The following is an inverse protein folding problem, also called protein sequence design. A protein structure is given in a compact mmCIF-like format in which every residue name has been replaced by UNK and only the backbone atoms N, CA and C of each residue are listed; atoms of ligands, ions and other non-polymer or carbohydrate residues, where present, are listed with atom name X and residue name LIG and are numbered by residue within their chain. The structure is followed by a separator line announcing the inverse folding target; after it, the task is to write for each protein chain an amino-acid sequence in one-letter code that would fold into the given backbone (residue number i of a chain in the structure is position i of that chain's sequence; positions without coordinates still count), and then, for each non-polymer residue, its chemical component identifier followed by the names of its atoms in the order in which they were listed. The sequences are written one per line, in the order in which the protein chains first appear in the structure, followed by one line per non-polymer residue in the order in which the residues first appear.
data_IF_033831390175
#
_entry.id   IF_033831390175
#
_cell.length_a   1.000
_cell.length_b   1.000
_cell.length_c   1.000
_cell.angle_alpha   90.00
_cell.angle_beta   90.00
_cell.angle_gamma   90.00
#
_symmetry.space_group_name_H-M   'P 1'
#
loop_
_entity.id
_entity.type
_entity.pdbx_description
1 polymer ?
#
# COMPACT_ATOMS: atom_id res chain seq x y z
N UNK A 1 -22.87 -65.76 12.04
CA UNK A 1 -22.63 -64.58 13.44
C UNK A 1 -21.02 -63.57 12.77
N UNK A 2 -21.20 -63.12 11.70
CA UNK A 2 -20.94 -61.63 11.83
C UNK A 2 -19.64 -61.33 12.11
N UNK A 3 -18.78 -60.57 12.09
CA UNK A 3 -19.27 -59.60 11.53
C UNK A 3 -17.95 -58.87 10.95
N UNK A 4 -18.06 -57.57 10.42
CA UNK A 4 -17.56 -56.53 9.20
C UNK A 4 -15.84 -56.03 9.41
N UNK A 5 -15.70 -56.44 8.08
CA UNK A 5 -14.25 -55.26 7.68
C UNK A 5 -14.73 -53.60 7.16
N UNK A 6 -14.54 -52.85 8.43
CA UNK A 6 -14.58 -51.68 8.87
C UNK A 6 -13.94 -50.84 7.75
N UNK A 7 -14.03 -49.94 6.98
CA UNK A 7 -12.96 -48.93 5.83
C UNK A 7 -12.21 -48.29 6.89
N UNK A 8 -10.93 -47.99 6.21
CA UNK A 8 -10.15 -47.12 7.16
C UNK A 8 -10.30 -45.72 6.66
N UNK A 9 -11.18 -44.43 7.06
CA UNK A 9 -11.43 -43.07 6.79
C UNK A 9 -9.96 -42.54 6.37
N UNK A 10 -9.56 -41.48 4.92
CA UNK A 10 -9.29 -41.07 5.15
C UNK A 10 -8.95 -39.56 6.26
N UNK A 11 -7.75 -38.96 7.03
CA UNK A 11 -8.38 -37.91 8.13
C UNK A 11 -7.40 -36.85 7.10
N UNK A 12 -8.39 -35.85 6.40
CA UNK A 12 -8.40 -34.86 5.89
C UNK A 12 -7.71 -33.48 6.87
N UNK A 13 -6.84 -33.25 7.04
CA UNK A 13 -5.90 -32.06 8.19
C UNK A 13 -7.06 -30.86 8.08
N UNK A 14 -8.05 -30.21 9.08
CA UNK A 14 -8.56 -29.26 8.48
C UNK A 14 -7.62 -28.20 8.56
N UNK A 15 -7.86 -27.04 7.41
CA UNK A 15 -6.53 -26.03 7.25
C UNK A 15 -7.54 -24.99 8.37
N UNK A 16 -6.30 -24.74 9.64
CA UNK A 16 -6.42 -23.77 10.31
C UNK A 16 -7.10 -22.35 9.15
N UNK A 17 -8.43 -21.79 9.43
CA UNK A 17 -9.03 -20.66 9.16
C UNK A 17 -7.89 -19.72 9.67
N UNK A 18 -6.73 -18.92 9.23
CA UNK A 18 -6.51 -17.57 10.12
C UNK A 18 -7.64 -17.19 10.88
N UNK A 19 -7.26 -16.77 12.04
CA UNK A 19 -8.62 -15.97 13.01
C UNK A 19 -8.33 -14.36 12.55
N UNK A 20 -9.75 -13.68 12.42
CA UNK A 20 -10.08 -12.65 12.53
C UNK A 20 -8.77 -11.43 12.94
N UNK A 21 -7.65 -11.09 12.22
CA UNK A 21 -6.78 -10.28 12.93
C UNK A 21 -7.46 -9.13 13.41
N UNK A 22 -7.83 -8.30 14.87
CA UNK A 22 -7.92 -7.26 15.27
C UNK A 22 -7.08 -6.31 14.77
N UNK A 23 -7.41 -5.78 13.63
CA UNK A 23 -6.76 -4.86 12.97
C UNK A 23 -7.00 -3.32 14.33
N UNK A 24 -6.60 -3.39 15.21
CA UNK A 24 -5.94 -1.93 16.14
C UNK A 24 -4.66 -1.81 15.25
N UNK A 25 -4.80 -0.67 14.14
CA UNK A 25 -3.39 0.15 13.64
C UNK A 25 -2.25 0.73 15.06
N UNK A 26 -1.42 0.20 14.76
CA UNK A 26 -0.49 1.07 15.77
C UNK A 26 -0.42 2.45 15.84
N UNK A 27 -1.27 3.05 16.62
CA UNK A 27 -2.06 4.24 16.50
C UNK A 27 -0.75 5.38 16.85
N UNK A 28 -0.03 6.11 15.79
CA UNK A 28 0.52 7.22 16.01
C UNK A 28 1.92 7.81 16.03
N UNK A 29 2.95 6.22 14.86
CA UNK A 29 3.95 6.74 14.87
C UNK A 29 4.25 6.83 13.79
N UNK A 30 4.95 7.89 13.13
CA UNK A 30 5.37 8.21 11.68
C UNK A 30 6.43 6.57 11.20
N UNK A 31 5.64 6.56 9.84
CA UNK A 31 6.60 5.11 9.65
C UNK A 31 7.72 5.89 8.65
N UNK A 32 9.21 5.74 8.86
CA UNK A 32 10.43 6.34 7.94
C UNK A 32 10.27 4.91 6.92
N UNK A 33 10.50 5.40 5.80
CA UNK A 33 11.16 4.16 4.75
C UNK A 33 12.01 5.07 4.14
N UNK A 34 12.59 4.34 3.10
CA UNK A 34 13.64 4.67 1.95
C UNK A 34 13.01 3.94 0.62
N UNK A 35 13.03 5.11 -0.36
CA UNK A 35 12.10 4.58 -1.58
C UNK A 35 13.01 4.93 -2.78
N UNK A 36 14.00 4.14 -3.31
CA UNK A 36 14.90 4.25 -4.37
C UNK A 36 16.25 5.77 -3.79
N UNK A 37 16.43 5.40 -2.41
CA UNK A 37 17.77 6.72 -2.15
C UNK A 37 16.46 7.80 -1.18
N UNK A 38 15.17 7.95 -1.55
CA UNK A 38 14.84 8.92 -0.97
C UNK A 38 13.77 8.67 0.46
N UNK A 39 14.13 9.63 1.69
CA UNK A 39 13.51 9.20 2.82
C UNK A 39 12.05 10.02 2.38
N UNK A 40 11.13 9.14 2.86
CA UNK A 40 9.48 9.34 2.94
C UNK A 40 8.87 9.14 4.57
N UNK A 41 8.54 10.09 4.86
CA UNK A 41 7.78 10.15 6.16
C UNK A 41 6.26 9.49 6.02
N UNK A 42 5.89 8.54 6.46
CA UNK A 42 4.54 7.77 6.17
C UNK A 42 4.03 8.04 7.67
N UNK A 43 2.90 9.43 7.56
CA UNK A 43 2.05 9.77 9.04
C UNK A 43 0.63 8.85 8.71
N UNK A 44 0.59 7.89 10.11
CA UNK A 44 -0.28 7.45 10.32
C UNK A 44 -1.79 8.26 10.08
N UNK A 45 -1.86 9.46 10.75
CA UNK A 45 -2.93 10.11 10.87
C UNK A 45 -3.30 10.74 9.64
N UNK A 46 -2.68 10.43 8.09
CA UNK A 46 -2.93 10.63 6.78
C UNK A 46 -3.79 9.42 6.50
N UNK A 47 -3.52 8.20 6.71
CA UNK A 47 -3.98 7.28 6.66
C UNK A 47 -5.70 6.96 6.97
N UNK A 48 -6.12 7.74 7.46
CA UNK A 48 -7.69 8.21 8.36
C UNK A 48 -7.95 9.90 8.01
N UNK A 49 -7.29 10.13 6.80
CA UNK A 49 -7.75 11.54 6.49
C UNK A 49 -8.59 11.40 4.88
N UNK A 50 -10.12 12.14 5.41
CA UNK A 50 -11.29 11.63 4.97
C UNK A 50 -10.72 12.34 3.27
N UNK A 51 -10.09 13.26 3.34
CA UNK A 51 -9.64 13.68 1.54
C UNK A 51 -8.53 12.84 0.78
N UNK A 52 -8.09 12.18 2.11
CA UNK A 52 -7.27 10.91 1.30
C UNK A 52 -8.02 9.86 0.67
N UNK A 53 -9.21 9.57 1.25
CA UNK A 53 -10.18 8.60 0.70
C UNK A 53 -11.09 9.06 -0.56
N UNK A 54 -11.34 10.01 -0.64
CA UNK A 54 -11.74 10.83 -1.78
C UNK A 54 -11.07 10.77 -2.82
N UNK A 55 -9.97 10.80 -2.63
CA UNK A 55 -8.96 10.59 -3.67
C UNK A 55 -8.50 8.99 -4.03
N UNK A 56 -8.70 8.65 -3.24
CA UNK A 56 -8.87 7.17 -3.53
C UNK A 56 -10.08 6.52 -4.33
N UNK A 57 -10.89 7.24 -4.22
CA UNK A 57 -12.51 7.28 -4.93
C UNK A 57 -12.27 7.51 -6.56
N UNK A 58 -12.45 8.64 -6.49
CA UNK A 58 -11.04 9.16 -7.67
C UNK A 58 -10.56 8.59 -8.44
N UNK A 59 -9.79 7.78 -7.87
CA UNK A 59 -8.86 6.94 -8.74
C UNK A 59 -9.34 5.40 -8.71
N UNK A 60 -10.43 4.95 -8.36
CA UNK A 60 -10.79 3.83 -8.38
C UNK A 60 -12.01 3.69 -9.26
N UNK A 61 -13.06 4.69 -9.05
CA UNK A 61 -13.62 5.21 -9.84
C UNK A 61 -13.64 5.54 -11.31
N UNK A 62 -12.56 5.31 -11.93
CA UNK A 62 -11.66 5.93 -13.36
C UNK A 62 -12.22 5.06 -14.36
N UNK A 63 -13.07 5.26 -14.67
CA UNK A 63 -13.75 4.62 -16.20
C UNK A 63 -12.47 4.36 -17.15
N UNK A 64 -12.00 5.57 -17.31
CA UNK A 64 -11.19 5.45 -18.30
C UNK A 64 -9.43 5.15 -17.85
N UNK A 65 -9.39 4.81 -16.95
CA UNK A 65 -7.76 4.66 -16.11
C UNK A 65 -6.99 5.67 -15.92
N UNK A 66 -7.17 7.10 -15.78
CA UNK A 66 -5.99 8.32 -15.97
C UNK A 66 -5.29 8.22 -15.15
N UNK A 67 -4.25 7.36 -15.43
CA UNK A 67 -3.09 7.48 -14.47
C UNK A 67 -2.70 8.79 -14.02
N UNK A 68 -2.75 9.93 -14.21
CA UNK A 68 -3.04 11.68 -13.86
C UNK A 68 -3.33 11.82 -12.56
N UNK A 69 -4.87 10.74 -12.01
CA UNK A 69 -5.47 10.76 -10.74
C UNK A 69 -4.88 10.16 -9.66
N UNK A 70 -3.49 10.09 -9.85
CA UNK A 70 -2.43 9.24 -8.65
C UNK A 70 -1.76 10.33 -8.23
N UNK A 71 -2.28 11.50 -8.68
CA UNK A 71 -0.93 12.65 -8.38
C UNK A 71 -1.70 13.52 -7.07
N UNK A 72 -2.97 13.90 -6.68
CA UNK A 72 -3.34 14.06 -5.84
C UNK A 72 -3.54 13.05 -4.71
N UNK A 73 -3.94 11.45 -5.14
CA UNK A 73 -3.66 11.32 -4.29
C UNK A 73 -2.70 10.88 -3.49
N UNK A 74 -0.99 10.98 -4.07
CA UNK A 74 0.42 10.78 -3.54
C UNK A 74 -0.08 12.34 -3.01
N UNK A 75 -0.29 13.31 -3.12
CA UNK A 75 -0.09 14.80 -2.96
C UNK A 75 -0.71 14.71 -1.50
N UNK A 76 -1.77 14.40 -1.18
CA UNK A 76 -2.56 14.22 0.19
C UNK A 76 -1.91 13.00 0.71
N UNK A 77 -1.58 12.23 0.49
CA UNK A 77 -0.85 11.08 1.61
C UNK A 77 0.64 11.90 2.11
N UNK A 78 1.27 12.40 1.15
CA UNK A 78 2.73 12.99 1.64
C UNK A 78 2.60 14.48 2.02
N UNK A 79 1.23 15.29 1.78
CA UNK A 79 1.55 16.34 1.85
C UNK A 79 2.11 16.99 1.06
N UNK A 80 2.07 18.77 1.02
CA UNK A 80 2.96 19.55 -0.05
C UNK A 80 4.47 19.56 0.22
N UNK A 81 4.75 19.48 1.67
CA UNK A 81 6.47 19.92 2.01
C UNK A 81 6.92 18.61 1.67
N UNK A 82 6.71 17.06 1.99
CA UNK A 82 7.19 16.37 1.46
C UNK A 82 7.19 15.91 -0.20
N UNK A 83 5.78 16.00 -0.75
CA UNK A 83 5.98 15.55 -1.88
C UNK A 83 6.61 16.67 -2.89
N UNK A 84 7.46 18.11 -2.32
CA UNK A 84 8.14 18.85 -3.31
C UNK A 84 9.80 18.25 -2.61
N UNK A 85 9.92 17.70 -1.86
CA UNK A 85 11.26 17.62 -1.46
C UNK A 85 11.50 16.05 -2.24
N UNK A 86 10.35 15.42 -1.90
CA UNK A 86 10.63 13.89 -2.99
C UNK A 86 10.89 14.15 -4.55
N UNK A 87 10.31 15.51 -4.72
CA UNK A 87 10.41 15.21 -6.34
C UNK A 87 11.75 15.89 -7.00
N UNK A 88 12.23 16.72 -5.76
CA UNK A 88 13.22 17.45 -6.11
C UNK A 88 14.61 16.54 -5.84
N UNK A 89 14.47 15.33 -5.01
CA UNK A 89 15.49 14.41 -5.17
C UNK A 89 15.49 13.30 -6.29
N UNK A 90 14.26 13.28 -6.61
CA UNK A 90 13.40 12.26 -7.56
C UNK A 90 14.31 12.77 -9.19
N UNK A 91 14.73 14.48 -9.34
CA UNK A 91 14.77 14.74 -10.34
C UNK A 91 16.51 14.53 -10.81
N UNK A 92 16.15 14.76 -12.29
CA UNK A 92 17.48 13.86 -13.19
C UNK A 92 18.45 15.12 -13.63
N UNK A 93 19.86 15.13 -14.04
CA UNK A 93 20.56 16.50 -14.33
C UNK A 93 20.24 17.39 -14.84
N UNK A 94 18.53 17.17 -16.13
CA UNK A 94 18.13 18.08 -16.71
C UNK A 94 17.29 18.69 -15.98
N UNK A 95 16.82 18.35 -14.76
CA UNK A 95 15.64 19.41 -13.54
C UNK A 95 14.41 18.31 -13.51
N UNK A 96 14.36 17.17 -14.58
CA UNK A 96 12.93 16.44 -14.88
C UNK A 96 12.97 15.32 -14.48
N UNK A 97 11.60 14.82 -13.90
CA UNK A 97 11.16 13.21 -13.97
C UNK A 97 10.59 12.83 -14.69
N UNK A 98 11.18 11.81 -15.12
CA UNK A 98 10.86 11.13 -15.93
C UNK A 98 9.76 10.49 -15.61
N UNK A 99 8.28 9.91 -16.31
CA UNK A 99 7.10 8.93 -15.95
C UNK A 99 7.97 7.64 -15.32
N UNK A 100 8.91 7.09 -16.18
CA UNK A 100 9.44 6.24 -15.48
C UNK A 100 9.79 6.03 -13.97
N UNK A 101 10.83 6.78 -13.70
CA UNK A 101 11.15 7.14 -12.37
C UNK A 101 9.92 7.76 -11.20
N UNK A 102 9.05 8.15 -11.60
CA UNK A 102 8.21 8.37 -10.75
C UNK A 102 7.21 7.23 -10.61
N UNK A 103 6.95 6.10 -11.48
CA UNK A 103 6.43 4.87 -11.53
C UNK A 103 6.83 4.07 -10.79
N UNK A 104 8.19 3.86 -10.41
CA UNK A 104 9.12 3.09 -10.19
C UNK A 104 9.32 3.63 -8.30
N UNK A 105 9.02 4.67 -8.44
CA UNK A 105 8.89 5.28 -7.38
C UNK A 105 7.67 5.14 -6.47
N UNK A 106 6.46 5.27 -7.33
CA UNK A 106 5.26 4.97 -6.97
C UNK A 106 4.98 3.81 -6.19
N UNK A 107 5.33 2.70 -6.86
CA UNK A 107 5.57 1.14 -6.90
C UNK A 107 6.23 0.94 -5.55
N UNK A 108 7.63 1.15 -5.86
CA UNK A 108 8.08 1.02 -4.60
C UNK A 108 7.46 1.69 -3.09
N UNK A 109 6.87 2.95 -3.15
CA UNK A 109 6.05 3.02 -1.91
C UNK A 109 4.68 2.55 -1.60
N UNK A 110 4.23 2.01 -2.31
CA UNK A 110 3.06 1.24 -2.17
C UNK A 110 3.53 -0.28 -1.41
N UNK A 111 4.67 -0.60 -2.01
CA UNK A 111 5.14 -1.99 -1.38
C UNK A 111 5.32 -1.64 0.30
N UNK A 112 5.70 -0.43 0.74
CA UNK A 112 5.86 -0.10 2.15
C UNK A 112 4.84 -0.13 2.56
N UNK A 113 3.84 0.41 1.92
CA UNK A 113 2.36 0.64 2.48
C UNK A 113 1.18 -0.61 2.92
N UNK A 114 1.72 -1.86 1.50
CA UNK A 114 1.00 -3.08 2.13
C UNK A 114 1.78 -3.54 3.33
N UNK A 115 0.71 -3.84 4.45
CA UNK A 115 1.03 -4.55 5.76
C UNK A 115 1.45 -5.86 5.81
N UNK A 116 1.64 -6.58 4.39
CA UNK A 116 2.48 -7.96 4.47
C UNK A 116 3.54 -7.94 3.64
N UNK A 117 4.04 -6.63 3.31
CA UNK A 117 5.39 -6.75 2.63
C UNK A 117 6.47 -7.02 4.03
#
# INVERSE_FOLDING_TARGET
MTDAAKPRTATTKPRAAKAPQDHKPTRGKVRHVQVMGVDVDIDPSRLDDWELMETLYDLQADPDGNALKVVPFIKTLLGETQYRSVKDQLRDQDGRITGTRMSEFMTGLFEHMDPNS
#
